data_IF_024894953940
#
_entry.id   IF_024894953940
#
_cell.length_a   1.000
_cell.length_b   1.000
_cell.length_c   1.000
_cell.angle_alpha   90.00
_cell.angle_beta   90.00
_cell.angle_gamma   90.00
#
_symmetry.space_group_name_H-M   'P 1'
#
loop_
_entity.id
_entity.type
_entity.pdbx_description
1 polymer ?
#
# COMPACT_ATOMS: atom_id res chain seq x y z
N UNK A 1 6.16 61.37 58.64
CA UNK A 1 4.34 61.31 58.40
C UNK A 1 4.60 60.66 56.91
N UNK A 2 3.80 59.41 56.74
CA UNK A 2 3.49 58.16 55.27
C UNK A 2 2.15 58.86 54.92
N UNK A 3 1.71 59.38 53.93
CA UNK A 3 0.51 59.20 53.50
C UNK A 3 0.00 57.99 52.96
N UNK A 4 -0.80 57.56 53.45
CA UNK A 4 -1.36 56.28 52.69
C UNK A 4 -2.48 56.60 51.89
N UNK A 5 -1.80 56.66 50.06
CA UNK A 5 -2.97 56.28 49.34
C UNK A 5 -4.19 55.35 48.98
N UNK A 6 -5.57 55.50 49.79
CA UNK A 6 -6.42 54.68 49.11
C UNK A 6 -6.94 54.38 47.87
N UNK A 7 -6.54 53.79 47.28
CA UNK A 7 -7.19 53.88 45.74
C UNK A 7 -8.70 53.66 45.86
N UNK A 8 -9.67 54.06 45.57
CA UNK A 8 -11.06 53.56 45.33
C UNK A 8 -11.28 53.32 43.83
N UNK A 9 -11.09 51.90 44.71
CA UNK A 9 -12.07 51.36 43.35
C UNK A 9 -13.40 51.85 42.62
N UNK A 10 -13.70 52.39 41.71
CA UNK A 10 -15.27 52.89 41.30
C UNK A 10 -15.21 51.48 40.18
N UNK A 11 -16.69 50.71 40.79
CA UNK A 11 -16.78 49.31 39.88
C UNK A 11 -17.65 49.73 38.70
N UNK A 12 -18.92 50.99 39.07
CA UNK A 12 -19.72 51.52 38.55
C UNK A 12 -19.80 51.98 37.26
N UNK A 13 -18.28 52.59 36.91
CA UNK A 13 -17.73 53.00 35.58
C UNK A 13 -17.47 51.44 34.83
N UNK A 14 -17.39 50.37 35.30
CA UNK A 14 -17.05 49.48 34.52
C UNK A 14 -18.47 48.86 33.23
N UNK A 15 -18.42 49.06 31.84
CA UNK A 15 -19.39 48.66 31.17
C UNK A 15 -19.68 47.12 31.24
N UNK A 16 -21.05 46.60 31.84
CA UNK A 16 -21.07 45.41 31.90
C UNK A 16 -21.03 44.73 30.86
N UNK A 17 -20.03 44.05 30.40
CA UNK A 17 -20.06 43.39 28.96
C UNK A 17 -20.48 42.18 28.92
N UNK A 18 -21.88 42.15 28.04
CA UNK A 18 -22.68 40.77 27.93
C UNK A 18 -21.83 39.72 28.06
N UNK A 19 -22.02 38.56 28.44
CA UNK A 19 -21.26 37.42 28.31
C UNK A 19 -21.59 37.05 27.18
N UNK A 20 -19.97 36.74 25.84
CA UNK A 20 -19.86 36.53 25.12
C UNK A 20 -20.62 35.18 24.79
N UNK A 21 -21.52 35.50 23.63
CA UNK A 21 -22.61 34.36 23.11
C UNK A 21 -21.43 33.00 22.86
N UNK A 22 -21.01 32.47 23.63
CA UNK A 22 -20.41 31.30 23.50
C UNK A 22 -21.42 30.38 23.03
N UNK A 23 -22.33 30.46 21.95
CA UNK A 23 -22.98 29.45 22.10
C UNK A 23 -22.81 28.04 21.84
N UNK A 24 -21.78 27.51 21.61
CA UNK A 24 -20.39 26.34 21.59
C UNK A 24 -20.75 26.08 23.37
N UNK A 25 -21.79 24.97 23.53
CA UNK A 25 -21.51 24.39 24.61
C UNK A 25 -20.18 23.43 24.58
N UNK A 26 -20.01 23.15 25.99
CA UNK A 26 -18.94 22.75 26.33
C UNK A 26 -18.75 21.31 25.95
N UNK A 27 -20.38 20.49 25.78
CA UNK A 27 -20.69 19.07 25.49
C UNK A 27 -20.49 19.26 23.42
N UNK A 28 -20.42 20.74 22.87
CA UNK A 28 -20.04 20.23 21.15
C UNK A 28 -18.74 20.53 20.97
N UNK A 29 -18.04 21.01 21.91
CA UNK A 29 -16.50 20.83 22.20
C UNK A 29 -15.83 19.72 22.61
N UNK A 30 -16.19 18.94 23.50
CA UNK A 30 -16.32 17.59 23.90
C UNK A 30 -16.61 16.73 22.86
N UNK A 31 -17.44 16.57 21.96
CA UNK A 31 -18.23 15.80 20.93
C UNK A 31 -17.22 15.99 19.96
N UNK A 32 -16.93 17.31 19.63
CA UNK A 32 -15.63 17.55 18.33
C UNK A 32 -14.18 16.70 18.65
N UNK A 33 -14.17 17.01 20.06
CA UNK A 33 -12.80 16.26 20.48
C UNK A 33 -12.84 14.56 20.98
N UNK A 34 -14.35 13.99 20.68
CA UNK A 34 -14.56 12.64 20.19
C UNK A 34 -13.73 12.33 18.91
N UNK A 35 -12.65 11.98 19.05
CA UNK A 35 -12.24 11.30 17.56
C UNK A 35 -12.88 10.46 17.16
N UNK A 36 -13.02 10.10 15.94
CA UNK A 36 -14.46 9.54 15.21
C UNK A 36 -14.16 8.01 15.70
N UNK A 37 -15.17 7.26 15.92
CA UNK A 37 -14.75 5.97 16.75
C UNK A 37 -13.97 5.25 15.84
N UNK A 38 -13.99 4.90 14.45
CA UNK A 38 -12.71 4.67 13.51
C UNK A 38 -11.50 5.16 13.71
N UNK A 39 -11.00 6.09 14.18
CA UNK A 39 -10.19 6.29 14.36
C UNK A 39 -9.41 6.19 15.71
N UNK A 40 -10.34 6.22 16.55
CA UNK A 40 -10.01 5.47 18.24
C UNK A 40 -9.66 4.24 17.90
N UNK A 41 -10.61 3.39 17.05
CA UNK A 41 -9.74 2.02 16.79
C UNK A 41 -8.99 2.06 16.37
N UNK A 42 -8.32 2.73 15.36
CA UNK A 42 -7.38 2.64 14.11
C UNK A 42 -5.98 2.71 14.93
N UNK A 43 -5.94 3.92 15.77
CA UNK A 43 -5.05 4.11 16.60
C UNK A 43 -4.67 3.41 18.07
N UNK A 44 -6.03 2.55 18.53
CA UNK A 44 -5.64 0.89 19.42
C UNK A 44 -5.07 0.15 18.17
N UNK A 45 -5.40 -0.44 17.23
CA UNK A 45 -4.56 -1.24 16.09
C UNK A 45 -3.16 -0.88 16.39
N UNK A 46 -2.72 0.51 15.56
CA UNK A 46 -1.58 0.57 16.04
C UNK A 46 -1.15 0.79 17.13
N UNK A 47 -1.27 0.72 18.54
CA UNK A 47 -0.67 1.11 19.81
C UNK A 47 -0.39 -0.43 19.73
N UNK A 48 -1.35 -1.67 19.75
CA UNK A 48 -1.25 -3.13 19.57
C UNK A 48 0.00 -3.53 19.02
N UNK A 49 -0.45 -3.24 17.46
CA UNK A 49 1.01 -3.69 16.44
C UNK A 49 2.50 -3.18 16.97
N UNK A 50 2.42 -2.61 17.83
CA UNK A 50 4.00 -1.55 18.12
C UNK A 50 4.19 -2.52 19.40
N UNK A 51 3.50 -3.49 20.17
CA UNK A 51 3.48 -4.40 20.95
C UNK A 51 4.06 -6.03 20.34
N UNK A 52 4.04 -5.90 19.15
CA UNK A 52 3.87 -7.27 18.83
C UNK A 52 5.13 -7.44 17.84
N UNK A 53 5.78 -8.77 17.55
CA UNK A 53 7.34 -9.30 17.11
C UNK A 53 6.91 -9.78 16.24
N UNK A 54 7.95 -10.68 14.81
CA UNK A 54 7.47 -11.43 14.07
C UNK A 54 6.43 -11.47 13.33
N UNK A 55 6.17 -12.67 12.68
CA UNK A 55 4.38 -12.98 11.81
C UNK A 55 3.41 -12.06 12.87
N UNK A 56 3.27 -12.36 13.83
CA UNK A 56 2.14 -11.47 14.25
C UNK A 56 1.57 -9.61 14.48
N UNK A 57 3.08 -9.24 14.36
CA UNK A 57 3.03 -8.00 13.57
C UNK A 57 2.76 -7.80 12.55
N UNK A 58 3.53 -8.69 11.31
CA UNK A 58 2.70 -8.52 9.61
C UNK A 58 1.40 -8.11 9.80
N UNK A 59 0.83 -9.29 10.54
CA UNK A 59 -0.82 -10.09 10.50
C UNK A 59 -1.37 -8.44 11.18
N UNK A 60 -0.61 -8.54 12.17
CA UNK A 60 -1.26 -6.69 12.88
C UNK A 60 -1.89 -5.83 12.22
N UNK A 61 -0.47 -5.99 11.05
CA UNK A 61 -0.53 -4.26 9.96
C UNK A 61 -1.56 -4.47 9.07
N UNK A 62 -1.52 -5.86 8.58
CA UNK A 62 -2.58 -6.46 7.62
C UNK A 62 -3.80 -6.21 7.87
N UNK A 63 -4.55 -6.22 9.28
CA UNK A 63 -5.87 -5.43 9.57
C UNK A 63 -6.03 -4.69 9.74
N UNK A 64 -4.97 -3.63 10.32
CA UNK A 64 -5.12 -2.56 9.90
C UNK A 64 -5.26 -0.96 8.26
N UNK A 65 -4.69 -2.53 7.00
CA UNK A 65 -4.91 -1.86 6.39
C UNK A 65 -5.84 -2.18 5.52
N UNK A 66 -6.49 -3.57 6.11
CA UNK A 66 -7.73 -4.31 5.56
C UNK A 66 -9.23 -3.61 6.89
N UNK A 67 -9.32 -2.64 7.53
CA UNK A 67 -10.17 -1.94 8.03
C UNK A 67 -10.07 -0.53 7.30
N UNK A 68 -8.98 -0.03 6.48
CA UNK A 68 -9.07 0.77 6.23
C UNK A 68 -9.75 0.77 4.47
N UNK A 69 -9.85 -0.25 4.07
CA UNK A 69 -10.74 -0.88 2.98
C UNK A 69 -12.06 -0.69 3.39
N UNK A 70 -12.18 -1.96 4.80
CA UNK A 70 -13.61 -2.05 5.18
C UNK A 70 -14.28 -0.78 5.45
N UNK A 71 -13.59 0.19 6.04
CA UNK A 71 -14.30 1.95 6.02
C UNK A 71 -14.76 2.24 4.67
N UNK A 72 -13.89 2.09 3.48
CA UNK A 72 -14.71 3.10 2.17
C UNK A 72 -15.55 1.77 1.89
N UNK A 73 -16.00 0.74 2.09
CA UNK A 73 -16.72 -0.71 1.64
C UNK A 73 -18.15 -0.79 2.42
N UNK A 74 -17.77 -0.60 4.01
CA UNK A 74 -19.18 -0.77 4.47
C UNK A 74 -19.84 0.43 5.51
N UNK A 75 -21.20 0.56 6.12
CA UNK A 75 -21.77 1.47 6.76
C UNK A 75 -20.68 1.61 8.06
N UNK A 76 -20.46 2.60 8.68
CA UNK A 76 -19.58 3.09 9.84
C UNK A 76 -20.48 2.94 10.79
N UNK A 77 -21.61 2.20 10.56
CA UNK A 77 -22.58 1.24 11.71
C UNK A 77 -21.80 -0.34 11.93
N UNK A 78 -22.04 -0.65 10.83
CA UNK A 78 -21.44 -2.16 10.99
C UNK A 78 -19.69 -2.26 11.37
N UNK A 79 -18.99 -1.43 11.05
CA UNK A 79 -17.61 -0.95 11.73
C UNK A 79 -17.53 -0.93 13.37
N UNK A 80 -18.41 0.00 13.56
CA UNK A 80 -18.81 0.08 15.27
C UNK A 80 -19.45 -0.79 15.84
N UNK A 81 -20.08 -1.60 14.93
CA UNK A 81 -21.17 -2.59 15.93
C UNK A 81 -19.40 -4.06 16.19
N UNK A 82 -18.52 -4.08 14.99
CA UNK A 82 -17.74 -5.38 14.95
C UNK A 82 -17.11 -4.59 16.32
N UNK A 83 -16.24 -3.32 15.93
CA UNK A 83 -15.71 -2.79 17.62
C UNK A 83 -16.47 -3.21 18.80
N UNK A 84 -17.70 -3.11 19.20
CA UNK A 84 -18.51 -3.34 20.15
C UNK A 84 -18.19 -4.53 20.88
N UNK A 85 -18.92 -5.34 19.63
CA UNK A 85 -18.63 -7.00 19.42
C UNK A 85 -16.98 -7.75 20.22
N UNK A 86 -16.17 -6.63 19.48
CA UNK A 86 -14.70 -6.97 20.40
C UNK A 86 -14.55 -6.55 21.95
N UNK A 87 -15.33 -6.31 23.01
CA UNK A 87 -15.20 -5.51 23.99
C UNK A 87 -13.73 -5.46 24.41
N UNK A 88 -13.68 -4.47 23.43
CA UNK A 88 -12.27 -3.84 23.62
C UNK A 88 -10.96 -5.02 23.84
N UNK A 89 -10.94 -5.82 23.60
CA UNK A 89 -9.85 -6.69 22.68
C UNK A 89 -9.18 -6.32 21.57
N UNK A 90 -7.99 -6.06 21.60
CA UNK A 90 -7.36 -5.68 19.99
C UNK A 90 -7.28 -7.24 19.13
N UNK A 91 -7.22 -8.18 19.91
CA UNK A 91 -6.76 -9.41 18.98
C UNK A 91 -7.91 -9.56 18.75
N UNK A 92 -9.15 -9.72 19.39
CA UNK A 92 -10.13 -10.08 19.03
C UNK A 92 -10.88 -9.23 17.69
N UNK A 93 -10.25 -8.28 17.87
CA UNK A 93 -10.90 -6.99 16.74
C UNK A 93 -10.25 -7.51 15.20
N UNK A 94 -8.72 -7.48 15.57
CA UNK A 94 -7.78 -7.91 14.06
C UNK A 94 -8.57 -9.03 13.83
N UNK A 95 -8.43 -10.01 14.19
CA UNK A 95 -9.21 -11.47 14.14
C UNK A 95 -10.78 -11.38 13.42
N UNK A 96 -11.31 -10.50 14.25
CA UNK A 96 -12.76 -10.38 13.11
C UNK A 96 -12.34 -9.00 12.22
N UNK A 97 -11.46 -8.07 11.85
CA UNK A 97 -11.27 -7.54 10.67
C UNK A 97 -10.94 -8.33 9.46
N UNK A 98 -9.93 -9.58 10.08
CA UNK A 98 -9.34 -10.21 9.01
C UNK A 98 -10.61 -11.36 8.55
N UNK A 99 -11.34 -11.68 9.13
CA UNK A 99 -12.31 -12.57 8.99
C UNK A 99 -13.47 -11.88 8.20
N UNK A 100 -13.49 -10.86 7.99
CA UNK A 100 -14.76 -10.11 7.47
C UNK A 100 -14.13 -9.31 6.13
N UNK A 101 -12.91 -9.37 6.02
CA UNK A 101 -12.08 -8.76 4.43
C UNK A 101 -12.38 -10.62 3.76
N UNK A 102 -11.84 -11.40 4.61
CA UNK A 102 -12.01 -12.63 3.85
C UNK A 102 -12.94 -13.11 3.07
N UNK A 103 -14.04 -12.88 4.00
CA UNK A 103 -15.83 -13.43 3.92
C UNK A 103 -16.04 -11.99 2.18
N UNK A 104 -16.10 -11.14 2.32
CA UNK A 104 -15.76 -10.12 0.90
C UNK A 104 -15.15 -10.50 0.00
N UNK A 105 -13.50 -10.45 0.36
CA UNK A 105 -13.07 -10.92 -0.78
C UNK A 105 -13.93 -12.30 -1.38
N UNK A 106 -14.23 -13.58 -0.61
CA UNK A 106 -14.89 -14.59 -1.03
C UNK A 106 -16.16 -14.80 -1.97
N UNK A 107 -16.94 -13.17 -1.57
CA UNK A 107 -18.09 -13.02 -2.36
C UNK A 107 -18.05 -12.44 -3.64
N UNK A 108 -16.81 -11.24 -3.92
CA UNK A 108 -16.21 -10.80 -4.40
C UNK A 108 -15.97 -11.70 -6.01
N UNK A 109 -14.86 -12.54 -5.12
CA UNK A 109 -14.36 -13.49 -6.56
C UNK A 109 -15.33 -14.78 -6.61
N UNK A 110 -16.53 -14.87 -6.03
CA UNK A 110 -17.54 -15.80 -6.70
C UNK A 110 -18.62 -14.54 -7.13
N UNK A 111 -18.68 -13.87 -7.44
CA UNK A 111 -19.65 -12.80 -8.27
C UNK A 111 -18.38 -12.91 -9.83
N UNK A 112 -17.31 -12.76 -9.82
CA UNK A 112 -16.06 -12.78 -10.87
C UNK A 112 -16.63 -14.15 -11.73
N UNK A 113 -16.12 -15.19 -10.64
CA UNK A 113 -16.58 -16.88 -11.11
C UNK A 113 -17.86 -17.04 -12.05
N UNK A 114 -18.80 -16.65 -11.12
CA UNK A 114 -19.70 -16.85 -12.02
C UNK A 114 -20.43 -16.21 -13.46
N UNK A 115 -19.53 -15.17 -13.77
CA UNK A 115 -19.47 -14.14 -14.70
C UNK A 115 -18.50 -14.74 -15.96
N UNK A 116 -17.92 -16.04 -15.33
CA UNK A 116 -16.69 -16.42 -16.38
C UNK A 116 -17.49 -17.96 -16.86
N UNK A 117 -18.30 -18.39 -15.95
CA UNK A 117 -18.68 -19.53 -16.35
C UNK A 117 -19.25 -19.86 -18.00
N UNK A 118 -19.42 -19.12 -18.55
CA UNK A 118 -19.73 -19.05 -20.19
C UNK A 118 -18.43 -19.04 -20.87
N UNK A 119 -17.07 -19.98 -20.79
CA UNK A 119 -16.47 -20.59 -21.90
C UNK A 119 -15.88 -21.41 -21.81
N UNK A 120 -16.99 -22.94 -22.19
CA UNK A 120 -16.18 -23.74 -22.57
C UNK A 120 -14.46 -23.59 -23.57
N UNK A 121 -13.70 -23.58 -23.23
CA UNK A 121 -12.31 -23.61 -24.13
C UNK A 121 -11.20 -23.67 -23.59
N UNK A 122 -10.90 -25.18 -23.59
CA UNK A 122 -9.45 -25.91 -23.52
C UNK A 122 -8.46 -25.20 -22.32
N UNK A 123 -7.99 -26.19 -22.02
CA UNK A 123 -6.39 -26.26 -21.67
C UNK A 123 -5.35 -25.13 -21.55
N UNK A 124 -5.15 -24.88 -20.51
CA UNK A 124 -3.88 -25.16 -19.47
C UNK A 124 -3.95 -24.31 -18.08
N UNK A 125 -3.00 -24.54 -17.07
CA UNK A 125 -3.36 -24.08 -16.02
C UNK A 125 -2.04 -22.39 -16.62
N UNK A 126 -2.87 -21.60 -15.70
CA UNK A 126 -2.28 -20.00 -16.02
C UNK A 126 -0.38 -20.48 -15.32
N UNK A 127 0.13 -20.39 -16.74
CA UNK A 127 1.63 -20.10 -15.95
C UNK A 127 1.59 -18.91 -14.46
N UNK A 128 2.34 -18.87 -13.60
CA UNK A 128 2.49 -17.73 -12.46
C UNK A 128 3.25 -16.24 -13.74
N UNK A 129 3.97 -16.63 -14.71
CA UNK A 129 4.32 -15.18 -14.99
C UNK A 129 4.03 -15.04 -16.82
N UNK A 130 3.50 -14.05 -17.40
CA UNK A 130 4.04 -13.74 -18.82
C UNK A 130 5.23 -14.82 -18.92
N UNK A 131 5.20 -15.20 -20.16
CA UNK A 131 6.30 -15.83 -20.69
C UNK A 131 6.44 -14.03 -21.66
N UNK A 132 7.69 -13.74 -21.42
CA UNK A 132 7.99 -12.68 -22.20
C UNK A 132 7.92 -12.75 -23.72
N UNK A 133 7.16 -11.73 -24.04
CA UNK A 133 7.38 -12.26 -25.94
C UNK A 133 8.82 -12.40 -26.54
N UNK A 134 8.98 -13.57 -26.52
CA UNK A 134 10.02 -14.19 -27.60
C UNK A 134 10.60 -13.42 -28.59
N UNK A 135 9.98 -12.42 -28.87
CA UNK A 135 10.65 -11.23 -29.74
C UNK A 135 12.01 -11.00 -29.55
N UNK A 136 12.86 -11.30 -30.43
CA UNK A 136 14.40 -11.12 -30.22
C UNK A 136 14.33 -9.28 -30.00
N UNK A 137 15.68 -8.95 -29.25
CA UNK A 137 15.17 -7.46 -29.46
C UNK A 137 15.72 -6.66 -30.39
N UNK A 138 14.90 -5.57 -30.70
CA UNK A 138 15.73 -5.20 -32.54
C UNK A 138 16.61 -4.52 -32.50
N UNK A 139 17.29 -4.76 -33.64
CA UNK A 139 18.71 -3.84 -33.86
C UNK A 139 18.92 -2.50 -33.18
N UNK A 140 18.03 -1.92 -32.96
CA UNK A 140 17.75 -0.44 -32.39
C UNK A 140 17.96 -0.19 -30.71
N UNK A 141 17.07 -1.17 -30.07
CA UNK A 141 17.23 -1.46 -28.47
C UNK A 141 18.37 -2.22 -28.33
N UNK A 142 19.43 -2.95 -29.06
CA UNK A 142 20.55 -3.19 -29.04
C UNK A 142 22.18 -2.12 -28.98
N UNK A 143 21.35 -0.99 -30.06
CA UNK A 143 22.33 0.31 -30.02
C UNK A 143 22.19 0.89 -28.90
N UNK A 144 20.94 1.25 -28.41
CA UNK A 144 20.76 2.05 -27.54
C UNK A 144 21.53 1.44 -26.00
N UNK A 145 21.15 0.29 -25.62
CA UNK A 145 21.78 -0.47 -24.78
C UNK A 145 23.22 -0.50 -24.56
N UNK A 146 24.11 -0.33 -25.40
CA UNK A 146 25.37 -0.34 -25.75
C UNK A 146 26.24 1.76 -25.68
N UNK A 147 25.16 2.20 -25.93
CA UNK A 147 25.14 3.88 -25.80
C UNK A 147 25.10 3.96 -24.41
N UNK A 148 24.13 3.50 -23.80
CA UNK A 148 24.23 3.67 -22.35
C UNK A 148 24.87 2.94 -21.06
N UNK A 149 25.90 2.65 -22.15
CA UNK A 149 26.56 2.02 -20.75
C UNK A 149 27.96 2.97 -20.33
N UNK A 150 28.15 2.32 -19.41
CA UNK A 150 29.08 3.04 -18.58
C UNK A 150 30.54 2.89 -19.01
N UNK A 151 31.38 3.89 -18.85
CA UNK A 151 32.75 3.46 -19.13
C UNK A 151 33.76 2.54 -18.71
N UNK A 152 34.25 1.31 -19.65
CA UNK A 152 34.59 -0.07 -19.11
C UNK A 152 35.51 -0.29 -18.68
N UNK A 153 35.68 -0.66 -17.22
CA UNK A 153 36.93 -1.38 -16.43
C UNK A 153 37.02 -2.71 -17.30
N UNK A 154 38.60 -3.07 -17.04
CA UNK A 154 38.69 -4.16 -17.33
C UNK A 154 37.83 -5.58 -16.36
N UNK A 155 37.23 -5.25 -15.53
CA UNK A 155 36.74 -5.91 -14.67
C UNK A 155 35.39 -6.13 -15.03
N UNK A 156 34.80 -5.02 -15.31
CA UNK A 156 33.40 -5.40 -16.18
C UNK A 156 33.19 -5.96 -17.16
N UNK A 157 34.43 -5.34 -18.09
CA UNK A 157 34.46 -5.84 -19.74
C UNK A 157 34.25 -7.83 -19.31
N UNK A 158 35.02 -8.73 -18.59
CA UNK A 158 35.63 -9.49 -18.11
C UNK A 158 33.54 -10.36 -17.39
N UNK A 159 33.05 -9.21 -17.06
CA UNK A 159 31.62 -10.16 -16.46
C UNK A 159 30.91 -9.99 -17.97
N UNK A 160 31.01 -9.23 -18.11
CA UNK A 160 29.55 -8.89 -19.43
C UNK A 160 30.43 -10.18 -20.56
N UNK A 161 31.58 -10.45 -20.67
CA UNK A 161 32.03 -11.32 -21.11
C UNK A 161 31.73 -12.66 -21.08
N UNK A 162 31.65 -13.03 -20.18
CA UNK A 162 31.26 -14.08 -19.14
C UNK A 162 29.53 -14.60 -19.16
N UNK A 163 28.90 -13.40 -18.62
CA UNK A 163 27.61 -13.39 -18.29
C UNK A 163 26.34 -13.36 -20.01
N UNK A 164 27.39 -13.57 -20.79
CA UNK A 164 26.86 -13.36 -22.16
C UNK A 164 25.14 -14.59 -22.58
N UNK A 165 26.09 -15.80 -21.67
CA UNK A 165 24.93 -17.06 -22.29
C UNK A 165 24.67 -17.01 -20.41
N UNK A 166 23.45 -17.52 -20.48
CA UNK A 166 22.22 -17.62 -19.35
C UNK A 166 22.74 -19.50 -19.66
N UNK A 167 22.80 -19.85 -18.89
CA UNK A 167 22.79 -21.91 -18.50
C UNK A 167 21.78 -22.27 -19.17
N UNK A 168 20.11 -21.68 -19.44
CA UNK A 168 19.50 -22.36 -19.83
C UNK A 168 19.19 -21.98 -21.62
N UNK A 169 20.28 -20.81 -21.79
CA UNK A 169 20.38 -20.66 -23.45
C UNK A 169 21.26 -22.00 -24.20
N UNK A 170 21.19 -23.01 -24.47
CA UNK A 170 22.37 -23.28 -25.34
C UNK A 170 22.02 -22.77 -26.68
N UNK A 171 23.07 -22.45 -27.18
CA UNK A 171 23.56 -21.94 -28.54
C UNK A 171 23.11 -22.81 -29.79
N UNK A 172 22.06 -22.14 -29.98
CA UNK A 172 20.93 -23.16 -31.31
C UNK A 172 22.35 -22.87 -32.68
N UNK A 173 23.39 -23.77 -32.85
CA UNK A 173 23.98 -23.78 -34.05
C UNK A 173 23.14 -23.73 -35.43
N UNK A 174 22.43 -22.66 -36.02
CA UNK A 174 21.92 -22.58 -37.00
C UNK A 174 23.13 -22.17 -38.02
N UNK A 175 22.71 -23.90 -38.98
CA UNK A 175 23.50 -24.19 -40.03
C UNK A 175 23.71 -22.87 -40.77
N UNK A 176 25.45 -22.98 -41.89
CA UNK A 176 24.97 -22.80 -42.81
C UNK A 176 24.40 -20.81 -43.87
N UNK A 177 26.17 -20.19 -43.67
CA UNK A 177 26.08 -19.72 -45.28
C UNK A 177 27.60 -19.52 -45.32
N UNK A 178 28.61 -20.14 -45.55
CA UNK A 178 29.74 -19.62 -46.33
C UNK A 178 29.32 -18.63 -47.67
N UNK A 179 29.81 -17.74 -47.41
CA UNK A 179 29.97 -16.92 -48.86
C UNK A 179 31.24 -17.00 -49.79
N UNK A 180 30.82 -17.91 -50.74
CA UNK A 180 31.33 -18.22 -51.92
C UNK A 180 33.08 -17.46 -51.96
N UNK A 181 34.24 -18.11 -52.29
CA UNK A 181 34.87 -17.01 -52.80
C UNK A 181 34.97 -17.62 -54.16
N UNK A 182 34.39 -16.25 -55.54
CA UNK A 182 35.47 -16.23 -56.48
C UNK A 182 35.69 -14.67 -56.75
N UNK A 183 36.72 -14.86 -56.70
CA UNK A 183 38.46 -14.17 -58.13
C UNK A 183 37.94 -12.48 -58.70
N UNK A 184 38.60 -12.03 -58.15
CA UNK A 184 39.84 -11.31 -59.40
C UNK A 184 41.12 -10.74 -58.91
N UNK A 185 42.20 -11.15 -59.32
CA UNK A 185 43.23 -10.85 -60.26
C UNK A 185 43.58 -9.10 -60.06
N UNK A 186 45.19 -8.99 -60.06
CA UNK A 186 45.71 -9.23 -61.02
C UNK A 186 47.25 -9.73 -61.27
#
# INVERSE_FOLDING_TARGET
AGVVVRAVRNYDSIPKREPFSSSRSVLDEFLRQEKPLVQRTKDQITDYCTTLEGDECCSCWDAYFELNKLEQELPKEEIARMVKDSEGDPRYLINSIHHRSDLRKKMAEKSHNSLSSNSLGQAAKPRPFPVPDGLPKTQEELAEEQEALMPESSYTRLLRRMGRFPDWSSPQDSDSSFPVNSSNVP
#
